data_IF_993367438626
#
_entry.id   IF_993367438626
#
_cell.length_a   1.000
_cell.length_b   1.000
_cell.length_c   1.000
_cell.angle_alpha   90.00
_cell.angle_beta   90.00
_cell.angle_gamma   90.00
#
_symmetry.space_group_name_H-M   'P 1'
#
loop_
_entity.id
_entity.type
_entity.pdbx_description
1 polymer ?
#
# COMPACT_ATOMS: atom_id res chain seq x y z
N UNK A 1 13.58 64.54 -10.40
CA UNK A 1 12.34 64.45 -10.29
C UNK A 1 12.29 62.57 -10.25
N UNK A 2 11.73 62.22 -8.56
CA UNK A 2 11.90 60.45 -8.43
C UNK A 2 10.14 60.65 -8.37
N UNK A 3 9.89 59.03 -9.21
CA UNK A 3 9.17 58.27 -9.14
C UNK A 3 9.18 56.73 -8.29
N UNK A 4 8.33 56.61 -7.27
CA UNK A 4 8.54 55.17 -6.53
C UNK A 4 8.04 53.78 -7.26
N UNK A 5 8.79 52.78 -6.21
CA UNK A 5 8.61 51.55 -6.10
C UNK A 5 6.87 51.65 -6.04
N UNK A 6 6.66 50.04 -6.58
CA UNK A 6 5.49 49.28 -5.91
C UNK A 6 6.25 47.77 -6.26
N UNK A 7 6.44 47.27 -5.38
CA UNK A 7 5.54 45.84 -5.07
C UNK A 7 4.18 45.39 -5.66
N UNK A 8 4.65 43.93 -5.64
CA UNK A 8 5.26 42.64 -5.11
C UNK A 8 3.90 41.85 -4.70
N UNK A 9 3.61 41.21 -5.82
CA UNK A 9 2.00 39.88 -5.60
C UNK A 9 3.02 38.84 -5.87
N UNK A 10 3.68 38.12 -5.31
CA UNK A 10 3.93 36.84 -4.96
C UNK A 10 2.72 35.95 -4.42
N UNK A 11 2.11 35.95 -5.37
CA UNK A 11 0.87 34.95 -5.01
C UNK A 11 1.45 33.21 -4.70
N UNK A 12 1.85 33.25 -3.16
CA UNK A 12 1.81 32.11 -2.42
C UNK A 12 0.90 31.59 -3.08
N UNK A 13 0.62 30.61 -4.10
CA UNK A 13 -0.19 29.21 -3.37
C UNK A 13 -0.13 28.21 -1.84
N UNK A 14 -1.18 29.34 -0.98
CA UNK A 14 -1.23 28.94 0.38
C UNK A 14 -1.39 26.94 0.11
N UNK A 15 -0.89 26.57 0.46
CA UNK A 15 -1.08 24.79 0.92
C UNK A 15 -2.15 24.57 1.76
N UNK A 16 -3.48 24.41 1.28
CA UNK A 16 -4.51 24.36 1.85
C UNK A 16 -4.31 22.57 2.30
N UNK A 17 -3.66 22.78 3.72
CA UNK A 17 -3.58 21.36 4.79
C UNK A 17 -4.04 21.86 6.15
N UNK A 18 -5.34 22.19 5.89
CA UNK A 18 -6.07 22.77 7.41
C UNK A 18 -6.59 21.81 8.30
N UNK A 19 -7.10 22.23 8.83
CA UNK A 19 -7.02 20.87 10.91
C UNK A 19 -8.03 19.96 10.25
N UNK A 20 -8.72 20.22 9.46
CA UNK A 20 -10.02 18.78 8.58
C UNK A 20 -8.99 17.49 8.51
N UNK A 21 -7.97 17.87 7.56
CA UNK A 21 -7.27 16.94 7.58
C UNK A 21 -6.42 15.88 8.42
N UNK A 22 -6.23 16.56 9.17
CA UNK A 22 -5.88 15.55 10.66
C UNK A 22 -6.74 14.81 11.29
N UNK A 23 -8.13 15.50 11.59
CA UNK A 23 -8.73 15.27 11.83
C UNK A 23 -9.69 13.66 10.95
N UNK A 24 -9.39 14.08 9.68
CA UNK A 24 -9.92 12.53 8.76
C UNK A 24 -8.88 11.78 8.65
N UNK A 25 -7.33 11.98 9.04
CA UNK A 25 -6.65 10.78 9.13
C UNK A 25 -6.62 10.02 10.58
N UNK A 26 -7.07 10.67 11.08
CA UNK A 26 -6.93 9.67 12.19
C UNK A 26 -8.58 8.85 12.32
N UNK A 27 -9.51 9.17 12.06
CA UNK A 27 -10.80 8.62 11.86
C UNK A 27 -10.29 7.40 10.84
N UNK A 28 -10.13 7.48 9.48
CA UNK A 28 -9.36 6.49 9.13
C UNK A 28 -8.46 5.21 9.14
N UNK A 29 -7.48 5.66 10.47
CA UNK A 29 -6.62 5.19 10.97
C UNK A 29 -7.15 3.32 11.74
N UNK A 30 -8.57 3.26 12.15
CA UNK A 30 -9.42 2.03 12.85
C UNK A 30 -9.27 1.59 11.42
N UNK A 31 -10.09 2.05 10.25
CA UNK A 31 -10.52 1.40 9.09
C UNK A 31 -9.50 0.93 8.61
N UNK A 32 -8.51 1.93 8.39
CA UNK A 32 -7.33 1.35 7.44
C UNK A 32 -6.89 -0.17 8.11
N UNK A 33 -7.04 -0.02 9.01
CA UNK A 33 -6.52 -1.16 9.93
C UNK A 33 -7.01 -2.85 9.83
N UNK A 34 -8.73 -2.18 9.83
CA UNK A 34 -9.58 -3.46 9.81
C UNK A 34 -9.13 -3.76 8.23
N UNK A 35 -9.49 -3.07 7.22
CA UNK A 35 -9.26 -3.34 5.93
C UNK A 35 -7.87 -4.21 5.41
N UNK A 36 -6.50 -3.66 6.57
CA UNK A 36 -5.21 -4.71 6.11
C UNK A 36 -5.43 -6.17 6.77
N UNK A 37 -6.55 -6.09 7.95
CA UNK A 37 -6.21 -7.48 8.57
C UNK A 37 -6.98 -8.03 7.63
N UNK A 38 -8.01 -7.93 6.89
CA UNK A 38 -9.01 -7.97 6.17
C UNK A 38 -8.49 -8.88 4.66
N UNK A 39 -7.69 -7.82 4.41
CA UNK A 39 -7.06 -8.35 2.88
C UNK A 39 -5.40 -9.40 2.94
N UNK A 40 -5.14 -9.26 4.56
CA UNK A 40 -4.16 -10.61 4.60
C UNK A 40 -4.76 -11.68 4.55
N UNK A 41 -6.08 -11.62 5.87
CA UNK A 41 -6.85 -12.83 5.81
C UNK A 41 -7.28 -13.64 4.41
N UNK A 42 -7.82 -12.54 3.68
CA UNK A 42 -8.20 -12.92 2.08
C UNK A 42 -6.86 -13.99 1.41
N UNK A 43 -5.63 -13.12 1.90
CA UNK A 43 -4.68 -13.41 0.39
C UNK A 43 -4.45 -14.78 0.93
N UNK A 44 -3.88 -15.08 2.62
CA UNK A 44 -3.74 -16.47 2.98
C UNK A 44 -4.73 -17.13 2.68
N UNK A 45 -6.03 -17.12 2.97
CA UNK A 45 -7.29 -17.91 2.89
C UNK A 45 -6.96 -18.57 1.30
N UNK A 46 -6.55 -17.54 0.22
CA UNK A 46 -6.50 -17.67 -1.42
C UNK A 46 -5.43 -18.51 -1.74
N UNK A 47 -4.57 -18.17 -1.13
CA UNK A 47 -3.09 -19.06 -1.09
C UNK A 47 -3.55 -20.29 -0.73
N UNK A 48 -4.00 -20.48 0.46
CA UNK A 48 -4.06 -21.73 1.46
C UNK A 48 -4.58 -23.02 -0.18
N UNK A 49 -6.59 -22.27 -0.40
CA UNK A 49 -6.89 -23.00 -1.03
C UNK A 49 -6.46 -23.46 -2.46
N UNK A 50 -4.97 -22.24 -2.85
CA UNK A 50 -4.88 -22.61 -4.11
C UNK A 50 -3.69 -24.18 -3.59
N UNK A 51 -2.86 -23.82 -2.48
CA UNK A 51 -2.12 -24.90 -2.10
C UNK A 51 -2.87 -26.23 -2.00
N UNK A 52 -3.97 -26.32 -1.49
CA UNK A 52 -4.75 -27.62 -1.40
C UNK A 52 -5.27 -28.14 -2.88
N UNK A 53 -5.18 -27.22 -3.72
CA UNK A 53 -6.11 -27.53 -5.04
C UNK A 53 -5.04 -28.08 -5.56
N UNK A 54 -3.77 -27.69 -5.83
CA UNK A 54 -2.20 -27.65 -6.40
C UNK A 54 -1.74 -29.22 -5.78
N UNK A 55 -1.88 -29.58 -4.22
CA UNK A 55 -1.15 -30.47 -3.79
C UNK A 55 -1.49 -31.67 -3.81
N UNK A 56 -2.22 -32.52 -4.21
CA UNK A 56 -2.47 -33.57 -4.84
C UNK A 56 -2.50 -33.75 -6.54
N UNK A 57 -2.08 -32.61 -7.13
CA UNK A 57 -1.45 -32.43 -8.62
C UNK A 57 -0.56 -32.34 -8.76
N UNK A 58 0.77 -31.96 -7.93
CA UNK A 58 1.92 -32.23 -7.92
C UNK A 58 2.68 -33.53 -9.01
N UNK A 59 3.24 -33.40 -9.74
CA UNK A 59 3.79 -34.86 -10.30
C UNK A 59 3.08 -35.16 -11.29
N UNK A 60 1.97 -34.15 -11.80
CA UNK A 60 1.31 -34.44 -13.50
C UNK A 60 2.18 -33.68 -14.60
N UNK A 61 2.82 -34.54 -14.67
CA UNK A 61 3.99 -33.81 -16.31
C UNK A 61 3.27 -33.03 -16.93
N UNK A 62 1.62 -33.61 -17.49
CA UNK A 62 0.83 -32.58 -18.14
C UNK A 62 0.46 -31.47 -18.23
N UNK A 63 0.23 -31.47 -16.60
CA UNK A 63 -0.35 -30.06 -16.26
C UNK A 63 0.34 -29.01 -15.43
N UNK A 64 0.34 -28.07 -16.06
CA UNK A 64 1.41 -26.58 -15.09
C UNK A 64 0.48 -25.98 -14.07
N UNK A 65 -0.53 -26.13 -13.84
CA UNK A 65 -1.54 -25.36 -13.12
C UNK A 65 -1.05 -25.30 -11.83
N UNK A 66 -0.90 -26.69 -10.94
CA UNK A 66 -0.05 -26.88 -9.54
C UNK A 66 0.77 -25.56 -9.67
N UNK A 67 1.74 -26.36 -9.87
CA UNK A 67 3.05 -24.64 -10.48
C UNK A 67 3.08 -23.61 -10.28
N UNK A 68 2.00 -23.18 -11.21
CA UNK A 68 1.56 -21.43 -11.43
C UNK A 68 0.93 -20.96 -9.69
N UNK A 69 -0.22 -22.45 -9.41
CA UNK A 69 -0.30 -21.63 -8.08
C UNK A 69 -0.29 -21.52 -6.99
N UNK A 70 0.97 -22.69 -6.81
CA UNK A 70 1.81 -22.69 -5.99
C UNK A 70 2.89 -21.42 -6.39
N UNK A 71 3.30 -21.23 -6.98
CA UNK A 71 3.72 -19.83 -7.16
C UNK A 71 3.39 -18.35 -6.81
N UNK A 72 2.07 -18.65 -7.72
CA UNK A 72 0.90 -17.45 -7.38
C UNK A 72 0.89 -17.27 -5.81
N UNK A 73 0.27 -18.49 -5.26
CA UNK A 73 0.25 -18.83 -3.63
C UNK A 73 1.40 -17.91 -2.77
N UNK A 74 2.48 -18.33 -2.35
CA UNK A 74 3.76 -17.92 -2.53
C UNK A 74 3.84 -16.64 -2.26
N UNK A 75 3.63 -15.85 -3.67
CA UNK A 75 3.70 -14.46 -3.66
C UNK A 75 2.73 -13.66 -3.16
N UNK A 76 1.31 -14.38 -2.93
CA UNK A 76 0.06 -13.72 -2.62
C UNK A 76 0.53 -13.80 -0.52
N UNK A 77 0.74 -14.93 -0.07
CA UNK A 77 1.50 -14.48 1.07
C UNK A 77 2.23 -13.81 1.35
N UNK A 78 3.46 -13.68 0.10
CA UNK A 78 4.65 -12.41 0.43
C UNK A 78 4.11 -11.26 0.53
N UNK A 79 3.34 -10.84 -0.23
CA UNK A 79 2.32 -9.67 -0.38
C UNK A 79 1.39 -8.83 1.28
N UNK A 80 0.87 -10.53 1.79
CA UNK A 80 0.17 -10.60 2.63
C UNK A 80 1.77 -9.62 4.29
N UNK A 81 2.58 -10.84 4.05
CA UNK A 81 4.03 -10.52 4.51
C UNK A 81 3.96 -9.04 4.96
N UNK A 82 4.39 -8.47 3.41
CA UNK A 82 4.51 -7.26 3.39
C UNK A 82 3.67 -6.36 3.73
N UNK A 83 2.44 -6.58 3.82
CA UNK A 83 1.12 -5.51 4.58
C UNK A 83 1.13 -5.30 5.19
N UNK A 84 1.60 -6.09 6.57
CA UNK A 84 2.10 -6.52 8.20
C UNK A 84 2.73 -5.55 8.38
N UNK A 85 4.37 -5.20 7.33
CA UNK A 85 5.23 -4.94 7.65
C UNK A 85 5.55 -3.96 7.67
N UNK A 86 5.13 -3.26 6.53
CA UNK A 86 5.31 -1.86 5.52
C UNK A 86 4.38 -0.59 6.33
N UNK A 87 4.77 0.56 6.44
CA UNK A 87 4.31 1.85 6.13
C UNK A 87 3.78 1.99 4.88
N UNK A 88 2.36 2.54 5.39
CA UNK A 88 1.80 2.31 3.86
C UNK A 88 2.13 3.44 2.58
N UNK A 89 2.07 2.04 1.76
CA UNK A 89 2.80 1.57 0.44
C UNK A 89 1.20 1.45 -1.01
N UNK A 90 0.95 2.67 -1.64
CA UNK A 90 -0.06 2.42 -2.43
C UNK A 90 0.45 1.15 -3.03
N UNK A 91 1.57 1.29 -3.96
CA UNK A 91 2.17 0.30 -5.06
C UNK A 91 1.86 -1.29 -4.17
N UNK A 92 2.03 -1.52 -3.11
CA UNK A 92 1.94 -2.53 -2.33
C UNK A 92 0.92 -3.15 -2.43
N UNK A 93 -0.33 -2.15 -2.27
CA UNK A 93 -1.86 -2.39 -2.14
C UNK A 93 -2.48 -2.62 -3.21
N UNK A 94 -1.64 -2.24 -4.69
CA UNK A 94 -1.98 -1.90 -6.25
C UNK A 94 -1.49 -3.91 -6.07
N UNK A 95 -0.12 -3.97 -6.07
CA UNK A 95 0.19 -5.56 -6.09
C UNK A 95 -0.24 -6.36 -5.78
N UNK A 96 -0.75 -6.36 -4.40
CA UNK A 96 -2.12 -7.10 -3.71
C UNK A 96 -3.31 -7.50 -4.31
N UNK A 97 -4.09 -6.18 -4.73
CA UNK A 97 -4.87 -6.48 -5.39
C UNK A 97 -5.11 -6.84 -7.07
N UNK A 98 -4.02 -6.68 -7.21
CA UNK A 98 -3.59 -6.74 -8.73
C UNK A 98 -3.34 -8.52 -8.81
N UNK A 99 -2.90 -9.29 -7.75
CA UNK A 99 -2.25 -10.38 -7.57
C UNK A 99 -3.91 -11.37 -7.78
N UNK A 100 -4.97 -11.18 -6.35
CA UNK A 100 -6.01 -11.30 -6.49
C UNK A 100 -6.83 -11.67 -7.78
N UNK A 101 -6.78 -10.24 -8.58
CA UNK A 101 -7.73 -10.06 -10.01
C UNK A 101 -6.70 -10.99 -10.82
N UNK A 102 -5.82 -11.20 -10.97
CA UNK A 102 -5.49 -12.12 -11.77
C UNK A 102 -5.75 -13.64 -11.55
N UNK A 103 -5.93 -13.89 -10.30
CA UNK A 103 -6.93 -15.23 -10.04
C UNK A 103 -8.11 -15.07 -10.21
N UNK A 104 -8.57 -14.04 -9.88
CA UNK A 104 -10.36 -14.55 -10.73
C UNK A 104 -10.52 -14.42 -12.50
N UNK A 105 -9.53 -13.30 -13.11
CA UNK A 105 -9.89 -13.68 -14.38
C UNK A 105 -9.19 -14.51 -15.06
N UNK A 106 -7.71 -15.03 -13.99
CA UNK A 106 -7.52 -16.48 -14.79
C UNK A 106 -8.13 -17.42 -15.04
N UNK A 107 -9.33 -17.82 -14.06
CA UNK A 107 -10.19 -18.28 -13.70
C UNK A 107 -11.22 -18.27 -14.39
N UNK A 108 -12.09 -17.19 -15.27
CA UNK A 108 -12.35 -17.12 -15.82
C UNK A 108 -12.08 -17.12 -17.39
N UNK A 109 -11.18 -16.29 -17.67
CA UNK A 109 -10.38 -16.74 -19.06
C UNK A 109 -10.19 -18.49 -18.84
N UNK A 110 -10.37 -19.16 -17.93
CA UNK A 110 -10.20 -20.28 -18.53
C UNK A 110 -11.21 -20.95 -18.42
N UNK A 111 -12.50 -20.88 -17.78
CA UNK A 111 -13.35 -21.62 -17.95
C UNK A 111 -14.34 -21.50 -19.23
N UNK A 112 -14.21 -19.63 -19.09
CA UNK A 112 -15.16 -19.20 -20.19
C UNK A 112 -16.64 -19.34 -19.70
N UNK A 113 -17.44 -19.63 -20.71
CA UNK A 113 -18.64 -19.64 -20.41
C UNK A 113 -19.43 -20.69 -19.34
N UNK A 114 -18.32 -21.50 -18.93
CA UNK A 114 -18.41 -22.58 -18.18
C UNK A 114 -18.08 -22.28 -16.75
N UNK A 115 -17.69 -20.78 -16.64
CA UNK A 115 -17.03 -20.50 -15.44
C UNK A 115 -17.72 -20.75 -13.90
N UNK A 116 -19.23 -20.54 -13.97
CA UNK A 116 -20.75 -20.33 -13.12
C UNK A 116 -21.04 -21.97 -13.01
N UNK A 117 -20.90 -22.59 -13.88
CA UNK A 117 -21.23 -24.26 -13.26
C UNK A 117 -19.95 -24.93 -13.03
N UNK A 118 -18.69 -24.73 -13.23
CA UNK A 118 -17.51 -24.59 -12.85
C UNK A 118 -17.42 -24.54 -11.50
N UNK A 119 -17.82 -23.25 -10.93
CA UNK A 119 -18.10 -23.21 -9.82
C UNK A 119 -18.53 -23.26 -8.58
N UNK A 120 -20.04 -23.60 -9.35
CA UNK A 120 -21.01 -24.53 -8.51
C UNK A 120 -20.84 -26.56 -8.29
N UNK A 121 -20.00 -26.63 -8.85
CA UNK A 121 -19.33 -27.84 -8.79
C UNK A 121 -18.30 -28.30 -7.99
N UNK A 122 -17.39 -27.15 -7.28
CA UNK A 122 -16.34 -27.29 -6.57
C UNK A 122 -16.08 -26.33 -5.48
N UNK A 123 -16.81 -27.10 -4.03
CA UNK A 123 -16.75 -26.05 -2.71
C UNK A 123 -14.96 -25.22 -2.57
N UNK A 124 -13.89 -25.79 -3.51
CA UNK A 124 -12.87 -25.09 -2.25
C UNK A 124 -12.80 -23.99 -3.74
N UNK A 125 -13.29 -23.75 -5.36
CA UNK A 125 -13.65 -22.57 -6.16
C UNK A 125 -14.39 -21.56 -5.48
N UNK A 126 -15.04 -21.80 -4.60
CA UNK A 126 -16.34 -21.17 -4.39
C UNK A 126 -15.78 -20.28 -3.11
N UNK A 127 -14.91 -20.83 -2.70
CA UNK A 127 -14.38 -20.21 -1.07
C UNK A 127 -13.00 -19.62 -1.81
N UNK A 128 -12.30 -19.93 -2.72
CA UNK A 128 -10.98 -19.22 -3.40
C UNK A 128 -11.58 -17.99 -3.77
N UNK A 129 -12.48 -17.87 -5.27
CA UNK A 129 -13.44 -16.65 -5.67
C UNK A 129 -13.83 -15.43 -4.70
N UNK A 130 -14.48 -16.27 -3.30
CA UNK A 130 -14.57 -15.49 -2.50
C UNK A 130 -13.54 -14.83 -1.75
N UNK A 131 -12.83 -15.42 -1.42
CA UNK A 131 -11.88 -14.69 -0.62
C UNK A 131 -11.08 -14.00 -1.67
N UNK A 132 -10.71 -13.98 -2.83
CA UNK A 132 -10.39 -13.17 -3.74
C UNK A 132 -11.45 -12.00 -4.10
N UNK A 133 -12.18 -11.76 -4.03
CA UNK A 133 -13.04 -10.82 -4.42
C UNK A 133 -13.17 -9.82 -3.18
N UNK A 134 -13.55 -10.70 -1.99
CA UNK A 134 -13.23 -9.69 -0.33
C UNK A 134 -11.52 -9.12 -0.38
N UNK A 135 -10.57 -9.67 -1.17
CA UNK A 135 -9.39 -9.24 -0.70
C UNK A 135 -8.92 -8.54 -1.57
N UNK A 136 -9.92 -8.41 -3.14
CA UNK A 136 -9.08 -7.42 -3.95
C UNK A 136 -10.07 -6.19 -3.37
N UNK A 137 -11.76 -6.02 -3.48
CA UNK A 137 -11.71 -4.92 -2.35
C UNK A 137 -11.47 -4.51 -1.64
N UNK A 138 -10.92 -5.25 -0.41
CA UNK A 138 -10.17 -4.54 0.76
C UNK A 138 -8.72 -3.90 0.16
N UNK A 139 -8.20 -4.29 -0.43
CA UNK A 139 -6.86 -3.73 -1.04
C UNK A 139 -6.80 -2.36 -2.12
N UNK A 140 -8.00 -2.46 -2.93
CA UNK A 140 -9.06 -1.83 -3.73
C UNK A 140 -9.00 -0.01 -2.40
N UNK A 141 -10.08 -0.78 -1.17
CA UNK A 141 -10.32 0.48 -0.45
C UNK A 141 -9.04 0.68 0.21
N UNK A 142 -7.27 0.22 0.67
CA UNK A 142 -6.62 0.73 1.24
C UNK A 142 -5.67 1.59 -0.05
N UNK A 143 -5.79 0.75 -1.32
CA UNK A 143 -5.54 2.22 -2.78
C UNK A 143 -6.23 3.44 -2.10
N UNK A 144 -7.16 3.55 -2.60
CA UNK A 144 -8.00 4.58 -2.07
C UNK A 144 -7.89 5.56 -0.90
N UNK A 145 -7.49 5.49 0.41
CA UNK A 145 -7.41 5.35 1.54
C UNK A 145 -5.92 6.48 2.05
N UNK A 146 -5.00 5.44 0.91
CA UNK A 146 -3.53 5.58 0.88
C UNK A 146 -3.43 7.08 0.24
N UNK A 147 -2.39 8.03 1.24
CA UNK A 147 -2.28 9.29 0.41
C UNK A 147 -1.52 9.28 -0.47
N UNK A 148 -1.64 9.82 -1.51
CA UNK A 148 -1.08 9.71 -2.88
C UNK A 148 0.62 9.90 -2.41
N UNK A 149 1.29 9.04 -3.22
CA UNK A 149 3.19 8.47 -2.69
C UNK A 149 4.32 9.84 -2.57
N UNK A 150 3.55 11.12 -3.29
CA UNK A 150 4.39 12.40 -2.91
C UNK A 150 4.57 12.98 -1.69
N UNK A 151 3.61 12.89 -1.17
CA UNK A 151 3.62 13.45 0.22
C UNK A 151 4.31 13.02 1.27
N UNK A 152 4.65 11.35 0.86
CA UNK A 152 5.55 10.39 2.15
C UNK A 152 6.66 10.74 2.15
N UNK A 153 7.58 10.97 0.66
CA UNK A 153 8.75 11.42 0.59
C UNK A 153 8.85 13.10 0.95
N UNK A 154 8.15 13.52 0.88
CA UNK A 154 8.43 15.30 1.45
C UNK A 154 8.80 15.20 2.12
N UNK A 155 7.71 14.44 3.50
CA UNK A 155 8.27 14.10 4.77
C UNK A 155 9.49 13.54 5.71
N UNK A 156 10.10 12.59 4.61
CA UNK A 156 11.47 12.05 4.71
C UNK A 156 12.15 12.80 4.52
N UNK A 157 12.38 13.66 3.07
CA UNK A 157 13.25 14.89 2.55
C UNK A 157 13.23 15.58 4.07
N UNK A 158 12.34 16.01 4.27
CA UNK A 158 11.83 17.75 5.48
C UNK A 158 12.58 16.79 6.85
N UNK A 159 12.62 15.49 7.06
CA UNK A 159 13.39 15.12 8.47
C UNK A 159 14.69 15.14 8.08
N UNK A 160 15.22 15.19 6.94
CA UNK A 160 16.82 15.04 7.27
C UNK A 160 17.59 16.55 6.81
N UNK A 161 16.73 17.26 6.40
CA UNK A 161 16.92 18.74 6.44
C UNK A 161 16.91 19.90 7.30
N UNK A 162 16.90 19.14 8.88
CA UNK A 162 16.54 20.11 9.74
C UNK A 162 17.73 19.68 10.79
N UNK A 163 19.04 19.54 10.48
CA UNK A 163 20.10 19.09 11.45
C UNK A 163 20.59 20.92 11.94
N UNK A 164 20.33 20.95 12.95
CA UNK A 164 21.06 22.17 13.94
C UNK A 164 22.34 22.43 13.28
N UNK A 165 22.58 23.76 12.46
CA UNK A 165 24.11 24.43 12.52
C UNK A 165 23.72 24.96 14.16
N UNK A 166 24.86 24.85 14.57
CA UNK A 166 25.37 25.09 15.89
C UNK A 166 25.42 26.40 16.24
N UNK A 167 24.93 27.58 16.03
CA UNK A 167 25.32 29.35 15.91
C UNK A 167 26.61 29.40 16.55
N UNK A 168 27.65 29.67 15.84
CA UNK A 168 28.87 30.12 16.40
C UNK A 168 28.91 31.45 17.09
N UNK A 169 28.33 31.57 18.79
CA UNK A 169 28.55 32.60 19.51
C UNK A 169 29.64 33.42 20.06
N UNK A 170 29.65 34.71 19.19
CA UNK A 170 30.92 35.24 19.56
C UNK A 170 31.17 35.63 20.96
N UNK A 171 32.01 35.14 22.07
CA UNK A 171 32.13 35.55 23.39
C UNK A 171 33.53 36.47 23.11
N UNK A 172 33.12 37.72 23.52
CA UNK A 172 33.53 39.09 23.15
C UNK A 172 33.99 39.44 25.04
N UNK A 173 35.44 38.54 25.03
CA UNK A 173 36.03 38.79 26.48
C UNK A 173 37.25 39.51 26.74
N UNK A 174 36.36 41.23 26.89
CA UNK A 174 37.43 42.28 27.36
C UNK A 174 38.02 42.05 28.80
N UNK A 175 39.40 41.54 28.71
CA UNK A 175 40.07 41.84 29.97
C UNK A 175 41.04 43.00 30.08
N UNK A 176 40.56 43.93 30.74
CA UNK A 176 41.86 44.72 31.04
C UNK A 176 42.49 44.08 32.30
N UNK A 177 43.58 44.41 31.75
CA UNK A 177 44.64 44.16 32.78
C UNK A 177 46.41 45.51 32.82
N UNK A 178 45.72 46.07 34.33
CA UNK A 178 46.47 46.93 34.47
C UNK A 178 47.56 47.01 34.56
N UNK A 179 48.53 47.25 33.95
CA UNK A 179 49.95 47.69 34.29
C UNK A 179 50.70 48.58 33.90
#
# INVERSE_FOLDING_TARGET
MTAPASGGESGGVASEAGPDGEAYAGRDAPRKRVLRVVAVQAAVLSAAVHLLWAWPRLGDPGDARPYAFLLGGAFAVAVAVATLRAPEYRRLYALGGGTLAAFLLGYVGWHGAAAGSALASDPLAIVAKGAELVGVAAFLGLYRLAPPTSAVLERRDGSVGGGDDPAESDDVGEERVDS
#
